data_IF_386189601361
#
_entry.id   IF_386189601361
#
_cell.length_a   1.000
_cell.length_b   1.000
_cell.length_c   1.000
_cell.angle_alpha   90.00
_cell.angle_beta   90.00
_cell.angle_gamma   90.00
#
_symmetry.space_group_name_H-M   'P 1'
#
loop_
_entity.id
_entity.type
_entity.pdbx_description
1 polymer ?
#
# COMPACT_ATOMS: atom_id res chain seq x y z
N UNK A 1 1.88 6.39 -11.60
CA UNK A 1 1.67 7.47 -9.98
C UNK A 1 1.89 6.65 -9.03
N UNK A 2 2.62 6.95 -7.87
CA UNK A 2 2.20 6.14 -7.14
C UNK A 2 1.51 6.55 -5.68
N UNK A 3 0.65 5.40 -4.95
CA UNK A 3 -0.65 5.63 -4.77
C UNK A 3 -0.93 4.86 -3.65
N UNK A 4 -0.32 3.50 -3.18
CA UNK A 4 -0.51 2.61 -2.49
C UNK A 4 0.69 1.63 -1.92
N UNK A 5 0.00 0.86 -0.55
CA UNK A 5 0.95 0.07 0.30
C UNK A 5 0.42 -0.72 1.08
N UNK A 6 1.05 -1.76 0.95
CA UNK A 6 0.47 -2.93 1.80
C UNK A 6 1.35 -3.66 2.26
N UNK A 7 0.65 -3.88 3.93
CA UNK A 7 1.44 -4.35 4.87
C UNK A 7 0.63 -5.95 5.46
N UNK A 8 1.63 -6.54 5.86
CA UNK A 8 0.94 -7.73 6.63
C UNK A 8 1.43 -7.58 8.20
N UNK A 9 -0.28 -7.24 8.87
CA UNK A 9 -0.24 -7.09 10.39
C UNK A 9 -0.65 -8.25 11.34
N UNK A 10 -0.37 -8.04 12.38
CA UNK A 10 -0.99 -8.98 13.66
C UNK A 10 -2.26 -8.16 14.33
N UNK A 11 -1.84 -6.54 14.32
CA UNK A 11 -2.77 -5.71 14.77
C UNK A 11 -3.48 -4.76 13.92
N UNK A 12 -4.57 -5.91 13.18
CA UNK A 12 -5.29 -5.18 11.95
C UNK A 12 -6.59 -3.91 12.52
N UNK A 13 -7.07 -4.33 13.47
CA UNK A 13 -8.14 -3.65 14.17
C UNK A 13 -7.07 -1.76 14.34
N UNK A 14 -6.22 -2.30 15.25
CA UNK A 14 -5.50 -0.70 15.75
C UNK A 14 -4.81 -0.18 14.55
N UNK A 15 -4.89 -0.77 13.24
CA UNK A 15 -4.18 -0.25 12.13
C UNK A 15 -5.68 0.28 11.34
N UNK A 16 -6.71 -0.56 11.44
CA UNK A 16 -7.62 0.77 10.87
C UNK A 16 -8.45 1.70 11.70
N UNK A 17 -8.62 1.66 12.99
CA UNK A 17 -8.29 3.01 13.73
C UNK A 17 -7.21 4.15 13.54
N UNK A 18 -6.28 3.74 13.22
CA UNK A 18 -5.34 4.60 13.58
C UNK A 18 -5.64 5.28 12.02
N UNK A 19 -5.63 5.03 11.15
CA UNK A 19 -5.73 5.70 9.95
C UNK A 19 -7.58 6.17 9.50
N UNK A 20 -8.29 5.33 10.46
CA UNK A 20 -9.62 6.24 10.39
C UNK A 20 -9.54 7.66 11.45
N UNK A 21 -8.63 7.52 12.38
CA UNK A 21 -8.59 8.78 13.07
C UNK A 21 -7.81 9.78 12.52
N UNK A 22 -6.87 9.46 11.15
CA UNK A 22 -6.35 10.12 10.54
C UNK A 22 -7.15 10.81 9.19
N UNK A 23 -8.03 10.51 9.28
CA UNK A 23 -9.66 10.85 8.22
C UNK A 23 -9.46 9.75 6.72
N UNK A 24 -8.65 9.09 6.88
CA UNK A 24 -8.65 7.69 5.96
C UNK A 24 -10.54 7.06 6.43
N UNK A 25 -11.48 6.42 4.97
CA UNK A 25 -12.31 5.70 5.28
C UNK A 25 -12.40 4.39 4.80
N UNK A 26 -12.72 3.25 5.86
CA UNK A 26 -12.50 2.22 5.34
C UNK A 26 -13.57 1.72 4.29
N UNK A 27 -13.27 0.88 3.51
CA UNK A 27 -13.59 1.41 1.84
C UNK A 27 -13.91 -0.14 1.96
N UNK A 28 -12.85 -1.27 2.43
CA UNK A 28 -13.24 -2.83 2.34
C UNK A 28 -12.86 -3.82 3.50
N UNK A 29 -13.10 -4.95 4.13
CA UNK A 29 -13.16 -5.73 4.82
C UNK A 29 -13.19 -7.00 4.30
N UNK A 30 -12.44 -8.30 4.02
CA UNK A 30 -12.27 -9.16 3.79
C UNK A 30 -11.85 -10.00 4.24
N UNK A 31 -12.83 -10.79 5.18
CA UNK A 31 -11.98 -12.20 6.17
C UNK A 31 -12.39 -13.32 6.03
N UNK A 32 -11.87 -14.27 6.39
CA UNK A 32 -12.04 -15.70 6.82
C UNK A 32 -12.80 -15.87 8.10
N UNK A 33 -13.81 -16.23 7.86
CA UNK A 33 -14.42 -16.66 8.80
C UNK A 33 -15.64 -18.21 8.54
N UNK A 34 -15.54 -19.20 9.24
CA UNK A 34 -16.52 -20.23 9.66
C UNK A 34 -15.39 -21.61 7.79
N UNK A 35 -14.70 -20.98 7.92
CA UNK A 35 -13.29 -21.38 6.53
C UNK A 35 -13.68 -20.77 5.17
N UNK A 36 -14.78 -20.03 4.68
CA UNK A 36 -15.29 -19.10 4.32
C UNK A 36 -14.46 -17.97 4.11
N UNK A 37 -14.19 -17.29 2.82
CA UNK A 37 -13.68 -15.42 3.05
C UNK A 37 -15.38 -15.03 2.67
N UNK A 38 -15.77 -13.88 3.37
CA UNK A 38 -16.85 -13.37 3.87
C UNK A 38 -16.43 -11.90 3.79
N UNK A 39 -17.34 -10.89 3.68
CA UNK A 39 -17.44 -9.68 3.43
C UNK A 39 -17.87 -9.30 4.50
N UNK A 40 -16.94 -8.14 5.43
CA UNK A 40 -17.32 -7.25 6.53
C UNK A 40 -17.05 -5.76 6.40
N UNK A 41 -17.41 -5.22 5.19
CA UNK A 41 -16.98 -4.05 5.04
C UNK A 41 -18.27 -2.96 5.28
N UNK A 42 -17.97 -1.61 5.75
CA UNK A 42 -19.31 -0.56 5.94
C UNK A 42 -20.36 -0.92 5.52
N UNK A 43 -21.65 -1.13 5.95
CA UNK A 43 -21.65 -0.27 7.09
C UNK A 43 -21.45 -1.28 8.73
N UNK A 44 -20.75 -2.43 8.79
CA UNK A 44 -20.35 -3.45 9.76
C UNK A 44 -19.36 -2.66 10.61
N UNK A 45 -18.98 -2.65 11.77
CA UNK A 45 -18.41 -2.16 12.62
C UNK A 45 -17.42 -3.38 13.65
N UNK A 46 -16.60 -3.25 13.85
CA UNK A 46 -15.79 -4.37 14.65
C UNK A 46 -16.75 -5.11 15.61
N UNK A 47 -17.76 -4.34 16.42
CA UNK A 47 -18.90 -4.86 17.26
C UNK A 47 -19.53 -5.72 16.48
N UNK A 48 -19.95 -5.25 15.38
CA UNK A 48 -20.71 -6.26 14.42
C UNK A 48 -20.46 -7.97 14.63
N UNK A 49 -19.16 -7.80 14.55
CA UNK A 49 -18.57 -9.71 14.60
C UNK A 49 -17.76 -9.37 15.46
N UNK A 50 -17.96 -8.87 16.53
CA UNK A 50 -16.95 -8.79 18.09
C UNK A 50 -16.86 -10.18 18.44
N UNK A 51 -16.07 -11.00 18.52
CA UNK A 51 -15.64 -12.29 19.32
C UNK A 51 -15.74 -13.93 18.31
N UNK A 52 -16.30 -13.15 16.92
CA UNK A 52 -15.90 -14.23 15.81
C UNK A 52 -13.75 -14.41 15.80
N UNK A 53 -13.93 -15.44 15.38
CA UNK A 53 -12.13 -15.69 14.95
C UNK A 53 -12.73 -15.61 13.15
N UNK A 54 -12.01 -14.26 12.91
CA UNK A 54 -12.03 -13.89 11.25
C UNK A 54 -10.54 -13.58 11.41
N UNK A 55 -9.71 -13.99 10.25
CA UNK A 55 -8.89 -13.69 9.68
C UNK A 55 -8.97 -12.75 9.02
N UNK A 56 -8.86 -11.48 8.41
CA UNK A 56 -8.83 -10.72 7.55
C UNK A 56 -7.61 -10.85 6.89
N UNK A 57 -7.96 -10.99 5.43
CA UNK A 57 -7.36 -11.34 4.21
C UNK A 57 -6.60 -9.50 4.03
N UNK A 58 -7.64 -8.72 3.86
CA UNK A 58 -7.50 -7.57 3.23
C UNK A 58 -8.63 -6.32 4.53
N UNK A 59 -7.90 -5.37 4.72
CA UNK A 59 -8.98 -4.56 5.33
C UNK A 59 -8.70 -3.05 4.18
N UNK A 60 -8.91 -2.12 3.22
CA UNK A 60 -8.62 -1.92 2.79
C UNK A 60 -9.49 -0.06 3.24
N UNK A 61 -8.01 1.01 3.52
CA UNK A 61 -7.83 2.17 3.96
C UNK A 61 -8.04 3.01 2.55
N UNK A 62 -8.54 3.96 2.55
CA UNK A 62 -8.62 5.27 1.29
C UNK A 62 -8.98 6.75 2.33
N UNK A 63 -8.17 7.34 1.38
CA UNK A 63 -8.27 9.33 1.01
C UNK A 63 -7.76 9.76 -0.19
N UNK A 64 -8.48 10.05 -1.10
CA UNK A 64 -8.38 10.94 -2.00
C UNK A 64 -7.72 10.01 -2.64
N UNK A 65 -6.30 10.16 -3.39
CA UNK A 65 -5.91 9.51 -3.99
C UNK A 65 -4.97 8.05 -3.72
N UNK A 66 -4.37 8.04 -2.19
CA UNK A 66 -4.36 7.17 -1.17
C UNK A 66 -4.96 6.10 -0.97
N UNK A 67 -4.46 5.15 -1.22
CA UNK A 67 -5.02 3.34 -0.73
C UNK A 67 -4.15 3.00 0.77
N UNK A 68 -4.16 2.56 1.52
CA UNK A 68 -3.47 1.71 2.03
C UNK A 68 -4.25 0.45 2.56
N UNK A 69 -3.41 -0.79 2.31
CA UNK A 69 -4.18 -2.16 2.52
C UNK A 69 -3.17 -2.68 3.87
N UNK A 70 -4.31 -3.54 4.44
CA UNK A 70 -3.68 -4.44 5.28
C UNK A 70 -4.15 -5.79 5.86
N UNK A 71 -3.48 -6.59 5.96
CA UNK A 71 -4.07 -7.96 6.29
C UNK A 71 -3.62 -8.93 7.55
N UNK A 72 -4.20 -9.50 8.08
CA UNK A 72 -3.55 -10.06 9.34
C UNK A 72 -2.39 -11.28 8.57
N UNK A 73 -1.42 -10.63 9.60
CA UNK A 73 0.22 -11.28 9.75
C UNK A 73 0.15 -12.00 11.07
N UNK A 74 1.53 -12.80 11.22
CA UNK A 74 1.75 -13.26 12.32
C UNK A 74 2.85 -12.03 12.82
N UNK A 75 3.47 -11.44 11.89
CA UNK A 75 4.51 -10.59 12.02
C UNK A 75 4.30 -9.42 11.42
N UNK A 76 4.69 -8.47 11.71
CA UNK A 76 4.61 -6.77 10.43
C UNK A 76 5.26 -7.62 9.74
N UNK A 77 5.15 -7.25 8.36
CA UNK A 77 5.78 -7.62 6.97
C UNK A 77 5.27 -6.13 5.84
N UNK A 78 6.39 -5.96 5.26
CA UNK A 78 6.12 -5.20 3.81
C UNK A 78 5.55 -6.11 2.93
N UNK A 79 4.71 -5.75 2.28
CA UNK A 79 4.50 -6.57 0.99
C UNK A 79 4.73 -5.55 -0.05
N UNK A 80 3.89 -4.86 -0.24
CA UNK A 80 4.36 -4.01 -1.91
C UNK A 80 3.86 -2.83 -1.38
N UNK A 81 4.44 -1.76 -2.89
CA UNK A 81 4.06 -0.61 -3.16
C UNK A 81 2.79 -0.66 -4.39
N UNK A 82 2.15 0.22 -4.55
CA UNK A 82 1.45 -0.30 -5.68
C UNK A 82 1.50 1.66 -6.67
N UNK A 83 1.53 1.60 -8.25
CA UNK A 83 1.42 2.43 -9.44
C UNK A 83 0.26 2.03 -10.03
N UNK A 84 -0.33 3.67 -10.07
CA UNK A 84 -1.67 3.47 -10.73
C UNK A 84 -1.31 4.14 -12.22
N UNK A 85 -1.33 3.73 -13.34
CA UNK A 85 -0.78 3.26 -14.61
C UNK A 85 -1.67 3.91 -15.50
N UNK A 86 -1.95 3.97 -16.98
CA UNK A 86 -2.16 3.72 -17.90
C UNK A 86 -2.17 2.21 -18.58
N UNK A 87 -3.15 1.70 -19.30
CA UNK A 87 -3.02 0.42 -19.95
C UNK A 87 -2.08 0.73 -20.66
N UNK A 88 -1.29 1.65 -21.72
CA UNK A 88 -0.42 1.40 -22.28
C UNK A 88 1.24 1.39 -21.55
N UNK A 89 1.27 2.24 -20.44
CA UNK A 89 2.23 2.11 -19.34
C UNK A 89 2.24 0.76 -18.79
N UNK A 90 1.05 0.20 -18.40
CA UNK A 90 1.17 -0.82 -17.89
C UNK A 90 1.48 -2.23 -18.95
N UNK A 91 1.50 -2.28 -20.28
CA UNK A 91 2.25 -3.19 -21.26
C UNK A 91 3.70 -3.24 -21.24
N UNK A 92 4.14 -1.95 -21.22
CA UNK A 92 5.20 -1.72 -21.62
C UNK A 92 5.96 -1.89 -20.28
N UNK A 93 5.99 -1.57 -18.92
CA UNK A 93 6.30 -1.90 -18.14
C UNK A 93 6.66 -3.69 -17.47
N UNK A 94 5.09 -3.99 -18.01
CA UNK A 94 5.48 -5.42 -18.06
C UNK A 94 6.76 -6.02 -18.66
N UNK A 95 7.01 -5.47 -19.91
CA UNK A 95 8.07 -6.43 -20.84
C UNK A 95 9.27 -5.79 -20.39
N UNK A 96 9.21 -4.47 -19.62
CA UNK A 96 10.82 -4.01 -19.43
C UNK A 96 10.42 -4.77 -18.21
N UNK A 97 9.97 -5.09 -16.96
CA UNK A 97 9.79 -6.37 -15.73
C UNK A 97 10.21 -7.57 -16.14
N UNK A 98 9.51 -8.20 -17.22
CA UNK A 98 10.59 -9.44 -17.99
C UNK A 98 11.99 -9.39 -18.33
N UNK A 99 12.61 -8.06 -19.09
CA UNK A 99 14.07 -7.63 -19.29
C UNK A 99 14.60 -7.46 -18.38
N UNK A 100 14.20 -7.50 -16.98
CA UNK A 100 14.96 -7.36 -16.05
C UNK A 100 15.07 -8.82 -15.03
N UNK A 101 14.42 -9.42 -16.01
CA UNK A 101 14.09 -10.89 -15.48
C UNK A 101 13.10 -10.94 -14.18
N UNK A 102 12.23 -9.77 -13.94
CA UNK A 102 11.38 -10.21 -12.63
C UNK A 102 10.33 -11.14 -13.13
N UNK A 103 9.73 -11.76 -12.37
CA UNK A 103 8.42 -12.25 -12.50
C UNK A 103 6.70 -11.25 -12.62
N UNK A 104 6.22 -11.71 -13.71
CA UNK A 104 5.32 -10.83 -13.62
C UNK A 104 3.97 -11.59 -13.63
N UNK A 105 3.06 -11.12 -12.26
CA UNK A 105 1.67 -12.21 -12.27
C UNK A 105 0.32 -11.38 -12.63
N UNK A 106 -0.14 -11.64 -13.82
CA UNK A 106 -1.66 -11.14 -13.95
C UNK A 106 -2.59 -11.76 -13.38
N UNK A 107 -3.52 -11.03 -12.62
CA UNK A 107 -5.05 -11.15 -12.28
C UNK A 107 -5.47 -10.24 -12.52
N UNK A 108 -6.86 -10.88 -12.60
CA UNK A 108 -7.69 -10.02 -13.29
C UNK A 108 -8.52 -8.70 -13.08
N UNK A 109 -7.37 -8.14 -11.76
CA UNK A 109 -7.58 -6.92 -11.29
C UNK A 109 -6.54 -6.11 -11.02
N UNK A 110 -4.86 -6.23 -11.46
CA UNK A 110 -4.42 -5.77 -11.16
C UNK A 110 -3.13 -6.76 -11.46
N UNK A 111 -1.60 -6.33 -11.74
CA UNK A 111 -0.46 -7.23 -11.45
C UNK A 111 0.39 -7.22 -11.06
N UNK A 112 1.17 -8.05 -10.44
CA UNK A 112 2.24 -7.93 -9.47
C UNK A 112 3.61 -8.14 -9.87
N UNK A 113 4.67 -7.44 -9.74
CA UNK A 113 6.17 -7.69 -9.99
C UNK A 113 6.72 -7.93 -9.00
N UNK A 114 7.32 -9.35 -9.00
CA UNK A 114 7.92 -10.24 -8.62
C UNK A 114 9.39 -9.34 -8.11
N UNK A 115 10.04 -8.42 -6.76
CA UNK A 115 11.44 -7.99 -6.97
C UNK A 115 12.20 -8.62 -6.41
N UNK A 116 13.84 -8.32 -6.71
CA UNK A 116 14.84 -8.65 -5.97
C UNK A 116 15.13 -8.24 -4.28
N UNK A 117 14.35 -7.50 -4.40
CA UNK A 117 14.20 -6.83 -3.01
C UNK A 117 13.22 -6.80 -2.01
N UNK A 118 12.72 -8.17 -2.03
CA UNK A 118 11.64 -8.91 -0.98
C UNK A 118 10.77 -8.29 -0.78
N UNK A 119 10.05 -7.44 -1.69
CA UNK A 119 8.64 -6.77 -1.82
C UNK A 119 8.39 -6.36 -3.50
N UNK A 120 6.84 -6.95 -3.90
CA UNK A 120 6.52 -6.49 -4.79
C UNK A 120 6.20 -5.20 -5.09
N UNK A 121 5.97 -5.41 -6.51
CA UNK A 121 5.24 -4.10 -7.19
C UNK A 121 3.90 -4.06 -7.86
N UNK A 122 2.62 -3.82 -7.07
CA UNK A 122 1.77 -3.43 -7.52
C UNK A 122 1.26 -2.63 -8.99
N UNK A 123 0.83 -3.42 -9.84
CA UNK A 123 0.46 -2.13 -11.49
C UNK A 123 -1.53 -1.88 -11.08
N UNK A 124 -1.69 -1.30 -11.12
CA UNK A 124 -3.47 -0.49 -11.33
C UNK A 124 -3.68 0.20 -12.12
N UNK A 125 -4.99 -0.12 -13.13
CA UNK A 125 -5.20 0.47 -14.32
C UNK A 125 -6.23 0.77 -14.18
N UNK A 126 -7.02 0.88 -13.05
CA UNK A 126 -8.76 1.02 -12.64
C UNK A 126 -8.51 2.05 -11.89
N UNK A 127 -8.79 3.11 -11.85
CA UNK A 127 -9.27 4.47 -11.07
C UNK A 127 -9.94 4.63 -10.01
N UNK A 128 -10.87 3.21 -10.12
CA UNK A 128 -12.18 3.14 -8.75
C UNK A 128 -11.02 2.57 -7.80
N UNK A 129 -9.96 2.66 -8.08
CA UNK A 129 -9.39 1.72 -6.59
C UNK A 129 -9.16 3.58 -5.85
N UNK A 130 -9.52 4.48 -5.82
CA UNK A 130 -9.46 5.73 -5.79
C UNK A 130 -10.44 6.31 -4.64
N UNK A 131 -10.35 6.75 -3.88
CA UNK A 131 -11.82 7.35 -2.96
C UNK A 131 -12.66 8.89 -3.71
N UNK A 132 -11.64 9.28 -3.83
CA UNK A 132 -12.36 10.87 -4.71
C UNK A 132 -10.90 11.66 -5.66
N UNK A 133 -11.31 12.59 -6.63
CA UNK A 133 -10.74 13.65 -6.70
C UNK A 133 -10.12 14.45 -5.48
N UNK A 134 -9.94 14.00 -4.40
CA UNK A 134 -9.69 14.83 -2.90
C UNK A 134 -7.79 15.09 -3.88
N UNK A 135 -7.23 16.48 -2.96
CA UNK A 135 -5.99 16.70 -3.22
C UNK A 135 -5.20 15.50 -2.41
N UNK A 136 -5.99 14.94 -1.87
CA UNK A 136 -5.10 13.71 -0.44
C UNK A 136 -3.96 12.92 -1.32
N UNK A 137 -2.79 12.72 -1.60
CA UNK A 137 -1.51 12.20 -2.38
C UNK A 137 -0.84 11.61 -1.68
N UNK A 138 0.10 10.84 -1.71
CA UNK A 138 1.57 10.29 -1.39
C UNK A 138 2.71 10.87 -2.44
N UNK A 139 3.27 12.11 -1.76
CA UNK A 139 4.49 12.46 -2.12
C UNK A 139 5.77 11.59 -2.29
N UNK A 140 5.75 10.93 -0.84
CA UNK A 140 7.04 10.44 -0.72
C UNK A 140 7.03 9.37 -0.21
N UNK A 141 7.32 8.46 -0.30
CA UNK A 141 8.13 7.40 0.39
C UNK A 141 9.30 6.73 0.54
N UNK A 142 9.89 6.18 2.03
CA UNK A 142 11.35 6.05 1.92
C UNK A 142 11.05 4.61 2.29
N UNK A 143 11.80 3.55 1.41
CA UNK A 143 12.34 2.63 1.61
C UNK A 143 13.66 2.14 2.37
N UNK A 144 13.70 1.00 2.89
CA UNK A 144 14.56 0.53 4.06
C UNK A 144 14.92 -1.01 3.30
N UNK A 145 15.93 -1.32 2.56
CA UNK A 145 16.82 -2.41 1.60
C UNK A 145 17.98 -2.68 2.14
N UNK A 146 17.86 -4.06 2.51
CA UNK A 146 19.54 -4.60 2.44
C UNK A 146 20.50 -4.74 1.35
N UNK A 147 19.56 -4.26 0.17
CA UNK A 147 21.01 -4.48 -1.37
C UNK A 147 20.65 -2.59 -1.80
N UNK A 148 21.08 -2.45 -2.55
CA UNK A 148 21.10 -1.35 -3.44
C UNK A 148 20.74 -1.60 -4.97
N UNK A 149 20.03 -0.31 -5.89
CA UNK A 149 19.56 -1.13 -6.80
C UNK A 149 19.01 -0.42 -7.61
N UNK A 150 17.68 -0.26 -6.47
CA UNK A 150 15.93 -0.25 -6.95
C UNK A 150 15.93 1.06 -7.52
N UNK A 151 16.52 2.16 -7.49
CA UNK A 151 16.32 3.19 -8.16
C UNK A 151 16.18 3.14 -9.41
N UNK A 152 17.30 2.26 -9.73
CA UNK A 152 18.16 2.46 -11.35
C UNK A 152 17.01 1.68 -12.18
N UNK A 153 16.75 0.07 -11.13
CA UNK A 153 15.99 -0.53 -12.03
C UNK A 153 14.38 -0.32 -12.10
N UNK A 154 13.82 0.40 -11.28
CA UNK A 154 12.79 1.32 -11.31
C UNK A 154 12.97 2.80 -12.43
N UNK A 155 13.84 3.20 -12.66
CA UNK A 155 14.55 4.07 -14.06
C UNK A 155 13.84 3.43 -14.89
N UNK A 156 14.63 2.07 -14.91
CA UNK A 156 14.27 1.04 -16.55
C UNK A 156 12.86 0.87 -16.30
N UNK A 157 12.30 0.12 -15.54
CA UNK A 157 11.18 -0.36 -15.24
C UNK A 157 10.03 0.95 -15.76
N UNK A 158 10.38 1.77 -15.47
CA UNK A 158 9.19 3.11 -15.79
C UNK A 158 9.80 3.91 -17.17
N UNK A 159 10.67 3.50 -17.40
CA UNK A 159 11.40 4.56 -18.14
C UNK A 159 11.57 6.05 -18.08
N UNK A 160 11.76 6.35 -17.27
CA UNK A 160 11.72 7.41 -16.52
C UNK A 160 12.02 7.53 -14.99
N UNK A 161 13.00 8.44 -14.58
CA UNK A 161 12.48 8.59 -13.18
C UNK A 161 11.64 8.84 -12.47
N UNK A 162 11.48 7.56 -11.18
CA UNK A 162 10.21 7.86 -10.62
C UNK A 162 10.05 8.83 -9.32
N UNK A 163 9.55 10.08 -9.31
CA UNK A 163 9.92 10.75 -8.34
C UNK A 163 8.97 10.15 -6.85
N UNK A 164 9.73 10.76 -5.69
CA UNK A 164 8.48 10.10 -4.60
C UNK A 164 9.20 8.42 -3.98
N UNK A 165 10.43 8.38 -4.53
CA UNK A 165 11.20 7.21 -3.56
C UNK A 165 12.23 7.52 -3.31
N UNK A 166 12.47 7.22 -1.87
CA UNK A 166 13.63 7.10 -0.98
C UNK A 166 13.93 6.08 -0.35
N UNK A 167 15.42 6.19 -0.64
CA UNK A 167 15.85 4.44 0.19
C UNK A 167 16.89 5.09 1.08
N UNK A 168 16.78 3.44 1.85
CA UNK A 168 18.10 4.04 3.09
C UNK A 168 18.43 2.42 3.29
N UNK A 169 19.77 2.22 3.19
CA UNK A 169 20.44 1.09 4.15
C UNK A 169 19.41 0.32 5.25
N UNK A 170 19.50 -1.20 5.45
CA UNK A 170 19.30 -1.93 5.88
C UNK A 170 19.10 -3.19 6.18
N UNK A 171 18.45 -4.06 7.27
CA UNK A 171 18.70 -5.05 7.31
C UNK A 171 17.92 -6.10 6.80
N UNK A 172 16.43 -5.38 6.21
CA UNK A 172 15.41 -5.80 5.47
C UNK A 172 14.59 -4.97 4.61
N UNK A 173 13.44 -5.65 4.07
CA UNK A 173 13.30 -4.77 3.25
C UNK A 173 11.45 -4.03 3.94
N UNK A 174 11.58 -2.41 4.11
CA UNK A 174 10.69 -2.10 5.05
C UNK A 174 10.10 -0.63 4.01
N UNK A 175 8.98 -0.36 4.59
CA UNK A 175 8.20 1.70 4.01
C UNK A 175 8.78 1.98 5.40
N UNK A 176 9.20 2.68 6.17
CA UNK A 176 9.66 3.52 7.18
C UNK A 176 9.31 4.78 6.86
N UNK A 177 9.08 5.71 6.24
CA UNK A 177 7.57 6.97 6.27
C UNK A 177 7.42 6.70 4.91
N UNK A 178 6.29 7.69 5.22
CA UNK A 178 5.42 8.68 4.19
C UNK A 178 5.17 9.84 4.39
N UNK A 179 5.36 10.30 3.32
CA UNK A 179 5.17 12.02 2.84
C UNK A 179 3.43 12.30 2.35
N UNK A 180 2.75 12.35 2.92
CA UNK A 180 1.46 13.10 2.43
C UNK A 180 0.92 14.49 1.93
N UNK A 181 0.09 14.63 1.49
CA UNK A 181 0.05 16.24 1.18
C UNK A 181 -1.94 16.21 0.76
N UNK A 182 -2.32 17.07 0.80
CA UNK A 182 -3.99 17.52 0.78
C UNK A 182 -5.02 17.10 1.61
N UNK A 183 -3.69 17.26 2.95
CA UNK A 183 -4.47 17.25 4.70
C UNK A 183 -5.27 18.49 4.57
N UNK A 184 -6.27 18.48 5.24
CA UNK A 184 -7.09 20.41 6.17
C UNK A 184 -6.18 20.65 7.23
N UNK A 185 -5.29 21.84 7.69
CA UNK A 185 -5.20 21.98 9.16
C UNK A 185 -6.18 22.82 9.95
N UNK A 186 -6.15 21.57 11.34
CA UNK A 186 -5.15 21.48 12.17
C UNK A 186 -4.75 20.45 12.72
N UNK A 187 -3.90 19.32 11.32
CA UNK A 187 -3.14 18.45 11.08
C UNK A 187 -1.82 19.24 11.41
N UNK A 188 -1.37 20.40 12.12
CA UNK A 188 0.18 20.88 11.86
C UNK A 188 0.91 19.87 12.50
N UNK A 189 1.76 19.42 10.92
CA UNK A 189 3.20 18.98 10.81
C UNK A 189 3.47 17.80 11.47
N UNK A 190 2.25 16.95 12.16
CA UNK A 190 2.49 15.53 12.99
C UNK A 190 3.14 14.51 12.45
N UNK A 191 4.42 14.44 12.44
CA UNK A 191 4.78 12.56 12.29
C UNK A 191 4.18 12.01 13.29
N UNK A 192 3.15 11.03 12.65
CA UNK A 192 2.39 10.48 13.34
C UNK A 192 3.17 8.77 13.14
N UNK A 193 3.30 7.99 13.93
CA UNK A 193 3.58 6.29 13.97
C UNK A 193 2.66 5.87 13.70
N UNK A 194 2.26 4.67 12.42
CA UNK A 194 1.66 3.65 12.20
C UNK A 194 1.75 2.32 12.93
N UNK A 195 0.81 1.63 13.60
CA UNK A 195 0.99 0.16 14.16
C UNK A 195 2.38 -0.41 13.56
N UNK A 196 2.32 -0.14 12.56
CA UNK A 196 3.56 -0.97 11.84
C UNK A 196 5.06 -0.34 12.05
N UNK A 197 4.92 1.09 12.85
CA UNK A 197 6.07 1.24 12.76
C UNK A 197 6.58 2.55 11.58
N UNK A 198 5.27 2.91 10.42
CA UNK A 198 5.93 3.91 9.63
C UNK A 198 5.60 5.21 9.90
N UNK A 199 6.65 6.04 10.56
CA UNK A 199 6.10 7.90 9.70
C UNK A 199 5.39 8.30 9.16
N UNK A 200 4.50 8.72 9.11
CA UNK A 200 3.69 9.13 8.37
C UNK A 200 3.65 11.07 8.83
N UNK A 201 3.81 11.59 7.37
CA UNK A 201 3.72 13.26 7.60
C UNK A 201 2.78 13.59 6.92
N UNK A 202 1.79 14.61 7.34
CA UNK A 202 0.85 15.12 6.64
C UNK A 202 0.78 16.07 6.14
N UNK A 203 1.02 16.96 4.99
CA UNK A 203 1.22 17.73 3.94
C UNK A 203 -0.08 18.92 3.66
#
# INVERSE_FOLDING_TARGET
MLFHYHFWTPDVEEMERFYQEAGFQTYQRIGKSEGSFQDFSPPLTWEDFRGQAILFRIIEMRKGMINVTFGHGKKIQFDHIGFLVSPSEHEEICDRAKRLGWSVEHNPKRTFLATPYQFEIELQTDRSYLASDSAAAIRQMTLQLPQEGLLEDLRILFGEEIPGIRLQKGPAAMLTEVDMSGFPSPVEATTLLDPCGVRLSFS
#
